data_IF_772848870142
#
_entry.id   IF_772848870142
#
_cell.length_a   1.000
_cell.length_b   1.000
_cell.length_c   1.000
_cell.angle_alpha   90.00
_cell.angle_beta   90.00
_cell.angle_gamma   90.00
#
_symmetry.space_group_name_H-M   'P 1'
#
loop_
_entity.id
_entity.type
_entity.pdbx_description
1 polymer ?
#
# COMPACT_ATOMS: atom_id res chain seq x y z
N UNK A 1 -0.26 -14.43 23.96
CA UNK A 1 -0.80 -15.04 22.83
C UNK A 1 -1.14 -14.35 21.44
N UNK A 2 -0.45 -14.93 20.69
CA UNK A 2 -0.69 -14.18 19.65
C UNK A 2 -1.57 -15.26 18.95
N UNK A 3 -3.12 -14.89 18.69
CA UNK A 3 -3.92 -16.08 18.23
C UNK A 3 -3.73 -16.61 17.12
N UNK A 4 -3.78 -17.95 16.48
CA UNK A 4 -4.10 -18.58 15.84
C UNK A 4 -5.33 -17.58 15.16
N UNK A 5 -5.17 -17.04 14.01
CA UNK A 5 -6.12 -16.90 12.67
C UNK A 5 -7.65 -17.85 12.90
N UNK A 6 -8.56 -17.26 13.75
CA UNK A 6 -9.64 -17.31 14.37
C UNK A 6 -10.66 -17.99 13.09
N UNK A 7 -10.29 -18.96 11.92
CA UNK A 7 -11.08 -19.08 10.45
C UNK A 7 -12.25 -19.11 11.06
N UNK A 8 -12.34 -19.80 12.26
CA UNK A 8 -14.18 -20.29 12.50
C UNK A 8 -14.91 -18.62 13.00
N UNK A 9 -14.30 -17.32 12.84
CA UNK A 9 -14.80 -15.84 13.01
C UNK A 9 -15.16 -15.34 11.85
N UNK A 10 -14.72 -15.90 10.61
CA UNK A 10 -14.67 -15.11 9.24
C UNK A 10 -16.15 -15.89 9.31
N UNK A 11 -17.16 -14.58 8.09
CA UNK A 11 -18.13 -14.94 7.79
C UNK A 11 -18.08 -15.69 6.49
N UNK A 12 -19.00 -16.88 6.28
CA UNK A 12 -19.12 -17.38 4.87
C UNK A 12 -18.04 -16.81 3.60
N UNK A 13 -18.45 -15.46 3.37
CA UNK A 13 -18.56 -14.94 2.08
C UNK A 13 -16.66 -14.28 2.15
N UNK A 14 -16.28 -14.32 3.53
CA UNK A 14 -14.47 -14.00 3.49
C UNK A 14 -14.03 -15.50 3.72
N UNK A 15 -14.23 -16.24 3.77
CA UNK A 15 -13.94 -17.70 4.17
C UNK A 15 -13.25 -17.76 2.77
N UNK A 16 -14.60 -17.76 1.68
CA UNK A 16 -14.48 -17.90 0.43
C UNK A 16 -13.80 -17.02 -0.38
N UNK A 17 -13.73 -15.69 0.22
CA UNK A 17 -12.84 -14.61 -0.58
C UNK A 17 -11.05 -14.87 -0.53
N UNK A 18 -10.94 -15.65 1.60
CA UNK A 18 -9.61 -15.79 1.20
C UNK A 18 -8.97 -17.48 0.70
N UNK A 19 -10.08 -18.96 0.71
CA UNK A 19 -9.88 -19.83 0.02
C UNK A 19 -9.29 -19.50 -1.24
N UNK A 20 -10.51 -18.78 -2.34
CA UNK A 20 -10.17 -18.33 -3.61
C UNK A 20 -9.01 -18.00 -3.87
N UNK A 21 -8.45 -16.48 -3.40
CA UNK A 21 -7.00 -15.65 -2.75
C UNK A 21 -5.90 -16.25 -3.04
N UNK A 22 -6.21 -17.59 -1.76
CA UNK A 22 -5.01 -18.53 -1.73
C UNK A 22 -4.75 -19.83 -2.99
N UNK A 23 -5.69 -19.63 -3.11
CA UNK A 23 -6.32 -20.89 -4.65
C UNK A 23 -5.65 -20.69 -5.85
N UNK A 24 -6.03 -19.26 -5.85
CA UNK A 24 -5.40 -18.46 -7.15
C UNK A 24 -3.76 -18.18 -6.67
N UNK A 25 -3.15 -17.89 -5.81
CA UNK A 25 -2.16 -17.83 -5.57
C UNK A 25 -1.12 -19.20 -5.71
N UNK A 26 -1.76 -20.42 -5.37
CA UNK A 26 -1.17 -21.41 -5.78
C UNK A 26 -1.16 -21.83 -6.98
N UNK A 27 -1.90 -21.33 -7.96
CA UNK A 27 -2.44 -21.51 -9.22
C UNK A 27 -1.29 -20.51 -10.15
N UNK A 28 -1.70 -19.53 -10.01
CA UNK A 28 -0.37 -18.42 -10.66
C UNK A 28 0.47 -18.63 -10.13
N UNK A 29 1.20 -19.63 -8.70
CA UNK A 29 2.74 -20.19 -8.72
C UNK A 29 3.59 -21.42 -9.16
N UNK A 30 1.99 -22.14 -10.20
CA UNK A 30 2.18 -23.44 -10.80
C UNK A 30 2.59 -23.10 -11.95
N UNK A 31 1.74 -22.33 -12.59
CA UNK A 31 1.61 -21.58 -13.74
C UNK A 31 3.00 -20.94 -14.29
N UNK A 32 3.37 -19.94 -12.96
CA UNK A 32 4.58 -19.27 -13.57
C UNK A 32 5.80 -20.35 -13.02
N UNK A 33 5.70 -21.61 -12.52
CA UNK A 33 7.21 -22.36 -12.29
C UNK A 33 6.78 -23.44 -14.19
N UNK A 34 6.16 -23.52 -14.76
CA UNK A 34 5.73 -24.24 -15.48
C UNK A 34 5.86 -23.20 -17.00
N UNK A 35 5.82 -22.10 -16.70
CA UNK A 35 6.51 -20.66 -17.73
C UNK A 35 7.74 -20.68 -17.71
N UNK A 36 8.70 -21.02 -16.51
CA UNK A 36 9.87 -20.98 -16.54
C UNK A 36 10.92 -21.79 -16.68
N UNK A 37 10.55 -22.91 -16.99
CA UNK A 37 11.02 -24.60 -17.67
C UNK A 37 11.84 -24.77 -16.13
N UNK A 38 11.62 -25.53 -15.63
CA UNK A 38 12.25 -26.04 -14.28
C UNK A 38 12.47 -27.62 -14.78
N UNK A 39 13.66 -27.70 -15.88
CA UNK A 39 14.45 -28.76 -16.26
C UNK A 39 15.32 -29.29 -14.85
N UNK A 40 15.61 -30.44 -14.74
CA UNK A 40 16.35 -31.42 -13.66
C UNK A 40 17.95 -30.44 -13.38
N UNK A 41 18.37 -30.41 -12.91
CA UNK A 41 20.16 -29.91 -12.30
C UNK A 41 20.42 -31.50 -13.25
N UNK A 42 22.21 -31.39 -13.18
CA UNK A 42 23.01 -31.21 -12.16
C UNK A 42 24.38 -30.65 -12.03
N UNK A 43 25.15 -30.84 -10.89
CA UNK A 43 26.24 -30.43 -10.61
C UNK A 43 26.96 -28.55 -10.22
N UNK A 44 27.53 -28.26 -9.87
CA UNK A 44 28.36 -27.08 -9.33
C UNK A 44 30.07 -27.34 -9.52
N UNK A 45 30.98 -26.18 -9.24
CA UNK A 45 30.93 -25.35 -7.95
C UNK A 45 31.45 -23.71 -8.37
N UNK A 46 31.73 -23.20 -7.14
CA UNK A 46 32.86 -21.60 -7.09
C UNK A 46 32.68 -20.76 -7.37
N UNK A 47 31.75 -19.79 -6.02
CA UNK A 47 32.74 -18.38 -5.34
C UNK A 47 33.08 -17.15 -6.37
N UNK A 48 32.18 -16.18 -6.25
CA UNK A 48 33.02 -14.95 -5.67
C UNK A 48 32.13 -14.10 -5.31
N UNK A 49 31.69 -13.11 -4.09
CA UNK A 49 31.86 -12.07 -3.58
C UNK A 49 30.78 -10.69 -3.87
N UNK A 50 30.40 -10.38 -3.01
CA UNK A 50 30.10 -8.97 -2.76
C UNK A 50 28.82 -8.22 -3.63
N UNK A 51 27.57 -7.73 -2.31
CA UNK A 51 27.37 -6.44 -2.08
C UNK A 51 26.82 -5.24 -3.25
N UNK A 52 25.54 -4.99 -2.81
CA UNK A 52 25.15 -3.64 -3.38
C UNK A 52 23.40 -3.62 -3.53
N UNK A 53 23.26 -2.29 -3.63
CA UNK A 53 21.78 -2.07 -3.39
C UNK A 53 20.32 -2.17 -4.58
N UNK A 54 20.79 -2.89 -5.34
CA UNK A 54 20.21 -3.06 -6.56
C UNK A 54 18.77 -3.64 -6.88
N UNK A 55 18.47 -4.42 -5.48
CA UNK A 55 17.71 -5.27 -5.75
C UNK A 55 16.25 -4.56 -5.22
N UNK A 56 16.22 -3.54 -4.47
CA UNK A 56 15.09 -2.61 -4.37
C UNK A 56 14.82 -2.09 -5.90
N UNK A 57 15.79 -1.45 -7.02
CA UNK A 57 15.16 -0.57 -8.12
C UNK A 57 14.81 -1.86 -8.95
N UNK A 58 14.94 -3.37 -9.13
CA UNK A 58 15.20 -4.00 -10.42
C UNK A 58 13.34 -4.32 -10.39
N UNK A 59 12.42 -4.63 -9.10
CA UNK A 59 11.22 -5.31 -9.16
C UNK A 59 10.42 -3.54 -9.64
N UNK A 60 11.15 -2.37 -9.80
CA UNK A 60 10.03 -1.14 -10.51
C UNK A 60 10.34 -1.21 -11.77
N UNK A 61 11.75 -1.55 -12.02
CA UNK A 61 11.73 -2.19 -13.27
C UNK A 61 11.49 -3.33 -14.16
N UNK A 62 11.09 -4.49 -13.41
CA UNK A 62 10.65 -5.73 -13.76
C UNK A 62 8.64 -5.49 -14.04
N UNK A 63 8.21 -4.82 -13.11
CA UNK A 63 6.78 -3.99 -13.58
C UNK A 63 7.12 -3.15 -14.68
N UNK A 64 7.96 -2.33 -15.61
CA UNK A 64 7.84 -1.76 -16.56
C UNK A 64 8.32 -3.03 -17.91
N UNK A 65 9.27 -3.95 -17.75
CA UNK A 65 9.97 -4.83 -18.93
C UNK A 65 8.57 -5.67 -19.19
N UNK A 66 7.42 -6.03 -18.34
CA UNK A 66 6.63 -6.90 -19.01
C UNK A 66 5.34 -6.94 -19.98
N UNK A 67 5.87 -5.83 -20.73
CA UNK A 67 5.57 -5.53 -21.76
C UNK A 67 6.06 -5.68 -23.20
N UNK A 68 5.82 -6.41 -24.12
CA UNK A 68 5.77 -6.79 -25.26
C UNK A 68 5.30 -7.91 -25.53
N UNK A 69 3.60 -7.77 -26.36
CA UNK A 69 3.05 -8.86 -27.19
C UNK A 69 1.79 -8.38 -27.82
N UNK A 70 2.13 -8.09 -29.05
CA UNK A 70 0.91 -7.12 -29.92
C UNK A 70 0.13 -8.33 -30.38
N UNK A 71 -1.48 -7.99 -30.30
CA UNK A 71 -2.65 -8.09 -31.47
C UNK A 71 -3.46 -9.44 -31.08
N UNK A 72 -4.67 -9.18 -32.09
CA UNK A 72 -5.07 -8.31 -32.51
C UNK A 72 -6.81 -7.70 -32.27
N UNK A 73 -7.29 -6.88 -32.70
CA UNK A 73 -8.60 -6.11 -32.80
C UNK A 73 -9.90 -6.56 -32.49
N UNK A 74 -10.49 -6.38 -31.73
CA UNK A 74 -11.86 -5.86 -32.55
C UNK A 74 -12.79 -4.72 -31.40
N UNK A 75 -13.38 -3.95 -32.98
CA UNK A 75 -14.13 -2.35 -32.63
C UNK A 75 -15.61 -2.94 -32.18
N UNK A 76 -15.99 -2.23 -31.39
CA UNK A 76 -17.42 -1.47 -31.53
C UNK A 76 -17.96 -1.00 -30.46
N UNK A 77 -17.71 0.51 -31.21
CA UNK A 77 -19.23 1.48 -31.18
C UNK A 77 -19.59 2.28 -29.38
N UNK A 78 -19.12 3.27 -29.32
CA UNK A 78 -19.58 5.05 -29.13
C UNK A 78 -21.05 4.60 -28.42
N UNK A 79 -21.17 5.31 -27.34
CA UNK A 79 -22.14 6.24 -26.59
C UNK A 79 -22.28 6.73 -25.11
N UNK A 80 -21.63 7.52 -24.85
CA UNK A 80 -22.03 8.27 -24.21
C UNK A 80 -24.06 8.86 -23.65
N UNK A 81 -24.38 9.67 -22.79
CA UNK A 81 -24.61 9.25 -21.81
C UNK A 81 -26.37 9.40 -21.28
N UNK A 82 -26.76 8.54 -20.31
CA UNK A 82 -28.16 9.34 -19.77
C UNK A 82 -29.34 9.73 -18.15
N UNK A 83 -29.07 10.06 -18.66
CA UNK A 83 -29.63 10.79 -16.71
C UNK A 83 -31.20 10.18 -16.29
N UNK A 84 -30.84 10.63 -15.20
CA UNK A 84 -31.91 10.01 -13.88
C UNK A 84 -33.54 10.63 -14.26
N UNK A 85 -34.32 9.54 -13.49
CA UNK A 85 -35.61 9.99 -12.67
C UNK A 85 -36.68 8.43 -13.26
N UNK A 86 -38.06 8.62 -12.26
CA UNK A 86 -38.07 8.67 -10.85
C UNK A 86 -39.13 7.52 -9.99
N UNK A 87 -38.98 7.36 -9.11
CA UNK A 87 -40.38 7.00 -8.19
C UNK A 87 -41.13 5.38 -8.49
N UNK A 88 -42.02 4.67 -7.37
CA UNK A 88 -43.11 5.52 -6.26
C UNK A 88 -42.19 5.10 -4.75
N UNK A 89 -43.30 5.90 -3.84
CA UNK A 89 -42.84 6.18 -2.88
C UNK A 89 -44.56 5.18 -2.32
N UNK A 90 -44.28 4.49 -1.05
CA UNK A 90 -45.38 3.95 -0.08
C UNK A 90 -44.80 4.23 1.38
N UNK A 91 -46.08 4.04 2.35
CA UNK A 91 -46.12 5.27 3.38
C UNK A 91 -45.71 4.40 4.49
N UNK A 92 -45.29 5.62 5.57
CA UNK A 92 -45.38 5.55 7.10
C UNK A 92 -45.91 4.31 8.16
N UNK A 93 -45.42 3.92 9.10
CA UNK A 93 -46.07 3.63 10.33
C UNK A 93 -44.97 4.40 11.15
N UNK A 94 -45.33 4.99 12.43
CA UNK A 94 -44.66 5.38 13.48
C UNK A 94 -44.51 4.84 14.92
N UNK A 95 -43.23 4.79 15.49
CA UNK A 95 -43.28 5.23 17.01
C UNK A 95 -42.90 3.85 18.02
N UNK A 96 -42.24 3.70 19.40
CA UNK A 96 -41.37 4.71 19.63
C UNK A 96 -39.84 4.02 20.14
N UNK A 97 -38.96 5.24 20.62
CA UNK A 97 -37.87 4.64 21.65
C UNK A 97 -37.09 3.95 21.60
N UNK A 98 -35.84 4.00 21.94
CA UNK A 98 -34.80 3.90 22.43
C UNK A 98 -33.12 4.82 22.08
N UNK A 99 -33.18 5.36 23.43
CA UNK A 99 -31.70 6.04 22.89
C UNK A 99 -30.72 5.27 23.03
N UNK A 100 -30.09 5.51 21.90
CA UNK A 100 -28.18 5.10 21.55
C UNK A 100 -28.20 6.24 21.02
N UNK A 101 -27.58 7.21 21.60
CA UNK A 101 -27.05 8.10 21.71
C UNK A 101 -25.71 7.73 20.65
N UNK A 102 -25.41 8.04 19.70
CA UNK A 102 -24.38 7.92 18.12
C UNK A 102 -23.62 9.06 19.08
N UNK A 103 -22.54 8.43 19.27
CA UNK A 103 -21.43 8.92 20.24
C UNK A 103 -21.18 9.61 18.33
N UNK A 104 -20.90 10.54 17.98
CA UNK A 104 -20.00 10.83 16.81
C UNK A 104 -18.52 10.01 17.28
N UNK A 105 -18.03 9.27 16.34
CA UNK A 105 -16.73 8.55 16.06
C UNK A 105 -15.89 9.55 15.94
N UNK A 106 -15.63 10.72 15.81
CA UNK A 106 -14.92 11.85 15.74
C UNK A 106 -13.89 10.83 15.23
N UNK A 107 -13.68 11.04 13.49
CA UNK A 107 -12.35 11.22 12.89
C UNK A 107 -12.32 9.88 11.87
N UNK A 108 -12.94 8.50 11.95
CA UNK A 108 -12.88 7.48 11.38
C UNK A 108 -13.84 6.36 10.76
N UNK A 109 -15.28 8.01 11.36
CA UNK A 109 -16.72 7.26 10.69
C UNK A 109 -16.60 5.47 10.29
N UNK A 110 -16.87 4.80 9.64
CA UNK A 110 -16.79 3.26 9.35
C UNK A 110 -15.20 2.63 9.89
N UNK A 111 -14.21 3.05 10.15
CA UNK A 111 -13.03 2.89 10.16
C UNK A 111 -12.72 2.63 11.78
N UNK A 112 -13.59 2.94 12.70
CA UNK A 112 -13.74 3.31 14.09
C UNK A 112 -12.94 1.90 15.07
N UNK A 113 -12.95 0.80 14.32
CA UNK A 113 -12.13 -0.30 14.77
C UNK A 113 -11.22 -0.28 14.61
N UNK A 114 -10.49 0.56 13.81
CA UNK A 114 -9.09 0.78 13.85
C UNK A 114 -8.22 2.07 14.69
N UNK A 115 -9.41 2.61 16.13
CA UNK A 115 -8.94 3.41 16.27
C UNK A 115 -7.89 2.99 17.12
N UNK A 116 -7.68 2.08 17.80
CA UNK A 116 -6.93 1.57 19.57
C UNK A 116 -5.27 0.74 18.30
N UNK A 117 -5.73 0.80 17.08
CA UNK A 117 -4.48 0.09 16.44
C UNK A 117 -3.85 1.46 16.21
N UNK A 118 -4.10 2.18 15.41
CA UNK A 118 -3.82 3.71 14.77
C UNK A 118 -3.11 3.93 16.25
N UNK A 119 -4.06 4.59 17.47
CA UNK A 119 -2.98 5.07 18.87
C UNK A 119 -1.84 4.03 19.29
N UNK A 120 -1.85 3.37 19.10
CA UNK A 120 -0.56 2.35 19.78
C UNK A 120 0.54 2.57 18.79
N UNK A 121 -0.13 2.51 17.34
CA UNK A 121 0.85 2.63 16.38
C UNK A 121 1.97 3.77 16.69
N UNK A 122 0.76 5.35 16.96
CA UNK A 122 1.28 6.32 17.57
C UNK A 122 2.34 6.34 18.17
N UNK A 123 1.84 5.84 19.72
CA UNK A 123 2.87 6.04 21.00
C UNK A 123 3.88 5.45 20.63
N UNK A 124 4.54 4.29 19.76
CA UNK A 124 5.02 3.45 19.40
C UNK A 124 6.19 4.22 18.63
N UNK A 125 5.68 4.97 17.70
CA UNK A 125 6.33 5.72 16.16
C UNK A 125 6.40 7.16 16.76
N UNK A 126 6.02 7.70 17.62
CA UNK A 126 6.07 9.36 17.71
C UNK A 126 4.99 9.91 16.46
N UNK A 127 4.32 9.22 15.45
CA UNK A 127 3.73 9.92 14.65
C UNK A 127 2.29 10.04 15.08
N UNK A 128 1.98 11.36 15.10
CA UNK A 128 0.61 11.30 15.32
C UNK A 128 -0.78 10.60 14.88
N UNK A 129 -1.41 9.97 15.40
CA UNK A 129 -2.65 9.40 15.09
C UNK A 129 -3.56 9.65 13.68
N UNK A 130 -3.78 11.18 13.39
CA UNK A 130 -4.43 11.75 12.81
C UNK A 130 -3.25 11.79 10.81
N UNK A 131 -2.57 11.63 11.58
CA UNK A 131 -1.62 11.43 10.19
C UNK A 131 -1.32 10.36 9.94
N UNK A 132 -1.51 9.14 10.76
CA UNK A 132 -0.94 7.77 10.49
C UNK A 132 -2.35 7.62 9.31
N UNK A 133 -3.39 7.51 10.93
CA UNK A 133 -4.95 7.53 9.88
C UNK A 133 -5.07 8.10 7.98
N UNK A 134 -4.64 9.55 8.16
CA UNK A 134 -4.95 9.76 6.44
C UNK A 134 -3.89 9.32 5.60
N UNK A 135 -2.31 8.41 5.85
CA UNK A 135 -1.50 7.66 5.03
C UNK A 135 -2.58 6.92 4.82
N UNK A 136 -2.75 5.52 6.36
CA UNK A 136 -3.47 4.41 5.69
C UNK A 136 -4.76 4.86 4.69
N UNK A 137 -5.49 5.49 5.37
CA UNK A 137 -6.64 6.33 3.95
C UNK A 137 -6.42 6.38 2.45
N UNK A 138 -5.15 7.08 2.55
CA UNK A 138 -4.68 7.35 1.27
C UNK A 138 -4.40 6.08 0.06
N UNK A 139 -3.89 5.14 1.21
CA UNK A 139 -3.24 3.85 0.58
C UNK A 139 -4.54 2.48 0.43
N UNK A 140 -5.65 2.90 1.29
CA UNK A 140 -6.63 1.79 1.85
C UNK A 140 -7.76 1.81 0.41
N UNK A 141 -7.56 0.48 -0.43
CA UNK A 141 -8.75 0.60 -0.88
C UNK A 141 -10.12 0.64 -0.42
N UNK A 142 -11.23 1.32 -0.82
CA UNK A 142 -12.58 1.64 -0.02
C UNK A 142 -13.63 0.74 -0.48
N UNK A 143 -14.53 0.78 0.39
CA UNK A 143 -15.76 0.18 0.07
C UNK A 143 -16.55 1.75 -0.13
N UNK A 144 -17.83 1.27 -0.57
CA UNK A 144 -18.85 2.55 -0.49
C UNK A 144 -19.07 3.21 0.34
N UNK A 145 -19.30 2.62 1.47
CA UNK A 145 -19.53 3.43 2.66
C UNK A 145 -18.27 3.83 3.35
N UNK A 146 -17.24 3.70 2.09
CA UNK A 146 -15.44 4.08 3.28
C UNK A 146 -14.76 3.88 3.97
N UNK A 147 -15.55 2.48 4.29
CA UNK A 147 -14.92 1.22 4.93
C UNK A 147 -13.21 1.08 3.99
N UNK A 148 -12.27 0.75 5.14
CA UNK A 148 -10.83 0.22 4.45
C UNK A 148 -10.89 -1.05 4.01
N UNK A 149 -10.47 -1.77 2.94
CA UNK A 149 -10.62 -2.81 2.60
C UNK A 149 -9.39 -3.57 3.16
N UNK A 150 -9.63 -4.59 4.18
CA UNK A 150 -8.05 -5.07 4.59
C UNK A 150 -7.62 -6.24 3.36
N UNK A 151 -8.87 -6.69 2.85
CA UNK A 151 -8.29 -8.11 1.48
C UNK A 151 -7.74 -6.53 -0.10
N UNK A 152 -7.64 -5.74 0.31
CA UNK A 152 -7.36 -5.03 -0.94
C UNK A 152 -5.99 -5.40 -1.76
N UNK A 153 -6.10 -5.56 -2.89
CA UNK A 153 -4.73 -5.96 -3.81
C UNK A 153 -4.52 -5.48 -5.22
N UNK A 154 -3.24 -4.66 -5.72
CA UNK A 154 -3.27 -3.46 -6.99
C UNK A 154 -2.72 -5.77 -7.97
N UNK A 155 -3.99 -5.20 -9.00
CA UNK A 155 -4.19 -6.48 -9.74
C UNK A 155 -2.42 -6.35 -10.61
N UNK A 156 -1.82 -5.20 -11.08
CA UNK A 156 -0.68 -5.03 -11.62
C UNK A 156 0.76 -5.24 -10.28
N UNK A 157 0.88 -5.38 -9.19
CA UNK A 157 2.02 -5.45 -8.56
C UNK A 157 1.69 -6.50 -7.54
N UNK A 158 2.75 -6.69 -6.91
CA UNK A 158 2.66 -7.65 -5.33
C UNK A 158 2.02 -6.55 -4.05
N UNK A 159 1.58 -5.52 -3.83
CA UNK A 159 1.18 -4.18 -3.34
C UNK A 159 -0.69 -4.74 -2.51
N UNK A 160 -0.53 -5.10 -1.40
CA UNK A 160 -1.58 -5.62 -0.83
C UNK A 160 -2.17 -5.08 0.64
N UNK A 161 -2.95 -5.11 0.97
CA UNK A 161 -3.28 -4.31 2.49
C UNK A 161 -3.88 -3.12 2.47
N UNK A 162 -4.22 -2.73 3.91
CA UNK A 162 -4.40 -1.16 4.15
C UNK A 162 -2.79 -0.40 3.54
N UNK A 163 -2.01 -0.78 3.88
CA UNK A 163 -0.91 -0.12 3.65
C UNK A 163 -0.16 -0.45 1.94
N UNK A 164 -1.02 -0.84 1.03
CA UNK A 164 -0.48 -1.18 0.13
C UNK A 164 0.76 -2.05 -0.16
N UNK A 165 1.64 -2.52 0.55
CA UNK A 165 2.76 -2.57 0.78
C UNK A 165 3.25 -4.31 -0.27
N UNK A 166 4.31 -3.51 -0.61
CA UNK A 166 4.92 -4.77 -2.07
C UNK A 166 5.47 -5.75 -1.17
N UNK A 167 5.72 -7.16 -1.78
CA UNK A 167 6.35 -8.17 -0.81
C UNK A 167 8.39 -8.00 -0.68
N UNK A 168 8.53 -7.38 -1.19
CA UNK A 168 10.11 -6.73 -0.91
C UNK A 168 10.39 -6.08 0.45
N UNK A 169 9.14 -4.58 0.32
CA UNK A 169 9.32 -3.75 1.08
C UNK A 169 8.78 -4.48 2.58
N UNK A 170 7.85 -5.30 2.63
CA UNK A 170 7.29 -5.87 4.03
C UNK A 170 8.36 -7.10 4.13
N UNK A 171 8.86 -7.38 3.57
CA UNK A 171 9.66 -8.70 3.86
C UNK A 171 11.03 -7.79 4.43
N UNK A 172 11.64 -6.77 3.77
CA UNK A 172 12.25 -5.54 4.65
C UNK A 172 11.97 -4.95 5.87
N UNK A 173 11.18 -5.05 6.10
CA UNK A 173 10.18 -4.22 7.30
C UNK A 173 10.34 -5.64 8.43
N UNK A 174 10.48 -6.81 8.30
CA UNK A 174 10.62 -8.22 8.97
C UNK A 174 12.02 -8.19 9.41
N UNK A 175 13.03 -7.93 8.44
CA UNK A 175 14.12 -7.95 8.67
C UNK A 175 14.96 -6.53 9.16
N UNK A 176 14.03 -5.77 9.59
CA UNK A 176 14.33 -4.51 9.96
C UNK A 176 14.17 -4.17 11.62
N UNK A 177 15.66 -4.34 12.55
CA UNK A 177 15.21 -4.31 13.74
C UNK A 177 14.56 -2.91 14.30
N UNK A 178 13.50 -4.06 15.49
CA UNK A 178 12.98 -2.37 16.01
C UNK A 178 11.28 -2.04 15.29
N UNK A 179 11.10 -3.09 14.05
CA UNK A 179 9.87 -2.87 13.61
C UNK A 179 8.92 -3.85 14.56
N UNK A 180 7.84 -3.31 14.25
CA UNK A 180 6.45 -4.37 14.65
C UNK A 180 6.93 -5.41 13.55
N UNK A 181 6.99 -6.08 12.49
CA UNK A 181 7.00 -7.21 11.82
C UNK A 181 8.02 -7.84 12.25
N UNK A 182 9.32 -7.56 12.67
CA UNK A 182 10.44 -8.08 13.03
C UNK A 182 10.16 -8.60 14.05
N UNK A 183 9.38 -7.57 15.30
CA UNK A 183 9.14 -8.51 16.27
C UNK A 183 8.03 -9.76 15.90
N UNK A 184 7.51 -9.60 15.27
CA UNK A 184 6.44 -10.81 15.34
C UNK A 184 7.48 -11.84 14.57
N UNK A 185 8.30 -11.61 13.48
CA UNK A 185 9.06 -12.78 12.62
C UNK A 185 9.80 -13.48 13.98
N UNK A 186 10.49 -12.24 14.72
CA UNK A 186 11.37 -12.72 15.89
C UNK A 186 10.73 -14.28 16.67
N UNK A 187 8.92 -13.44 17.35
CA UNK A 187 8.56 -14.99 18.00
C UNK A 187 7.95 -15.31 17.38
N UNK A 188 8.52 -15.95 16.10
CA UNK A 188 7.82 -16.86 15.95
C UNK A 188 8.78 -17.63 14.67
N UNK A 189 10.31 -17.49 15.00
CA UNK A 189 11.27 -18.13 14.68
C UNK A 189 11.12 -18.17 13.14
N UNK A 190 10.96 -16.73 12.23
CA UNK A 190 11.01 -17.02 11.24
C UNK A 190 12.23 -16.12 10.39
N UNK A 191 12.77 -15.94 11.54
CA UNK A 191 14.59 -14.95 10.97
C UNK A 191 15.50 -16.14 10.88
N UNK A 192 16.56 -16.04 10.40
CA UNK A 192 17.74 -16.80 10.57
C UNK A 192 18.80 -16.05 12.14
N UNK A 193 19.78 -16.52 11.93
CA UNK A 193 20.89 -15.95 12.91
C UNK A 193 21.38 -14.65 12.06
N UNK A 194 21.44 -14.37 10.91
CA UNK A 194 21.55 -13.21 9.98
C UNK A 194 20.51 -12.08 9.56
N UNK A 195 19.94 -12.83 10.76
CA UNK A 195 18.20 -11.45 10.58
C UNK A 195 17.59 -11.56 9.27
N UNK A 196 17.81 -12.26 8.41
CA UNK A 196 16.93 -12.59 7.00
C UNK A 196 15.62 -13.70 7.13
N UNK A 197 14.38 -13.01 6.80
CA UNK A 197 13.31 -14.27 6.88
C UNK A 197 13.28 -15.48 6.11
N UNK A 198 13.24 -16.52 6.78
CA UNK A 198 13.54 -17.79 6.39
C UNK A 198 12.39 -18.12 4.94
N UNK A 199 12.74 -18.92 4.23
CA UNK A 199 12.51 -19.05 3.06
C UNK A 199 10.69 -19.92 2.96
N UNK A 200 10.61 -20.75 4.30
CA UNK A 200 9.80 -21.75 4.83
C UNK A 200 8.20 -20.11 5.37
N UNK A 201 8.98 -19.57 5.83
CA UNK A 201 7.75 -18.44 6.58
C UNK A 201 7.53 -17.20 5.42
N UNK A 202 8.08 -17.17 4.47
CA UNK A 202 7.61 -16.24 3.62
C UNK A 202 6.19 -15.77 3.47
N UNK A 203 5.68 -17.15 3.00
CA UNK A 203 4.11 -17.23 2.85
C UNK A 203 3.49 -16.53 3.58
N UNK A 204 3.51 -17.07 4.93
CA UNK A 204 2.62 -16.86 6.57
C UNK A 204 2.78 -15.17 6.63
N UNK A 205 4.36 -14.56 6.13
CA UNK A 205 5.04 -13.17 6.55
C UNK A 205 3.63 -12.70 5.86
N UNK A 206 4.13 -12.73 4.27
CA UNK A 206 3.34 -12.16 3.47
C UNK A 206 1.56 -11.91 3.74
N UNK A 207 1.09 -13.03 4.08
CA UNK A 207 -0.53 -12.70 4.95
C UNK A 207 -0.60 -12.25 5.79
N UNK A 208 0.35 -11.45 6.45
CA UNK A 208 -0.05 -10.97 7.63
C UNK A 208 -0.52 -9.25 7.18
N UNK A 209 -0.03 -9.11 5.68
CA UNK A 209 -0.67 -7.71 5.21
C UNK A 209 -1.92 -7.63 5.02
N UNK A 210 -2.79 -8.87 5.36
CA UNK A 210 -4.17 -8.64 5.46
C UNK A 210 -5.06 -8.76 6.67
N UNK A 211 -4.14 -8.42 7.74
CA UNK A 211 -3.99 -8.25 8.88
C UNK A 211 -3.99 -6.73 9.27
N UNK A 212 -5.48 -6.13 9.97
CA UNK A 212 -5.48 -5.12 9.92
C UNK A 212 -4.65 -4.15 10.87
N UNK A 213 -4.59 -4.67 12.24
CA UNK A 213 -3.27 -4.17 13.05
C UNK A 213 -1.93 -4.49 12.56
N UNK A 214 -1.65 -5.48 12.04
CA UNK A 214 -0.01 -5.22 11.48
C UNK A 214 0.27 -4.65 10.51
N UNK A 215 -1.06 -4.65 9.67
CA UNK A 215 -0.83 -3.33 8.62
C UNK A 215 -0.45 -1.90 8.72
N UNK A 216 -1.46 -2.15 9.95
CA UNK A 216 -1.45 -0.29 10.53
C UNK A 216 -0.07 -0.07 11.45
N UNK A 217 0.32 -1.05 11.86
CA UNK A 217 1.58 -1.06 12.53
C UNK A 217 2.74 -0.83 11.50
N UNK A 218 2.56 -1.45 10.58
CA UNK A 218 3.61 -1.91 9.76
C UNK A 218 4.32 -0.21 8.30
N UNK A 219 2.63 0.35 8.70
CA UNK A 219 2.76 1.50 7.37
C UNK A 219 3.26 2.31 8.69
N UNK A 220 2.85 2.69 10.19
CA UNK A 220 3.36 3.78 11.00
C UNK A 220 5.30 3.33 10.79
N UNK A 221 5.62 2.32 11.27
CA UNK A 221 6.92 1.80 11.18
C UNK A 221 8.15 2.38 9.92
N UNK A 222 6.85 2.06 8.88
CA UNK A 222 7.73 2.53 7.15
C UNK A 222 7.56 4.11 7.53
N UNK A 223 6.60 4.69 7.42
CA UNK A 223 6.46 5.61 7.90
C UNK A 223 7.19 7.10 8.16
N UNK A 224 7.73 6.20 9.53
CA UNK A 224 8.78 6.64 10.49
C UNK A 224 10.54 6.64 10.21
N UNK A 225 10.67 5.30 9.57
CA UNK A 225 11.83 5.14 8.76
C UNK A 225 12.37 5.97 7.67
N UNK A 226 10.79 6.29 7.14
CA UNK A 226 11.12 7.15 6.06
C UNK A 226 11.07 9.00 6.31
N UNK A 227 10.79 9.56 7.14
CA UNK A 227 10.86 10.54 7.88
C UNK A 227 12.29 10.70 8.32
N UNK A 228 12.65 9.26 8.74
CA UNK A 228 14.45 9.83 9.29
C UNK A 228 14.87 9.65 8.42
N UNK A 229 14.89 8.89 7.61
CA UNK A 229 15.67 9.37 6.01
C UNK A 229 15.70 10.07 5.55
N UNK A 230 14.83 10.78 5.28
CA UNK A 230 14.43 12.64 4.62
C UNK A 230 15.61 13.62 5.40
N UNK A 231 14.98 13.91 6.86
CA UNK A 231 15.64 14.11 7.76
C UNK A 231 17.12 14.16 7.71
N UNK A 232 17.52 12.58 7.89
CA UNK A 232 19.19 12.94 7.76
C UNK A 232 19.46 13.17 6.10
N UNK A 233 19.04 13.00 5.24
CA UNK A 233 19.24 13.84 3.89
C UNK A 233 18.95 15.53 3.62
N UNK A 234 18.39 15.66 5.28
CA UNK A 234 18.73 17.38 5.61
C UNK A 234 17.28 17.82 4.72
N UNK A 235 16.26 16.86 4.55
CA UNK A 235 15.31 17.66 4.02
C UNK A 235 14.49 18.30 5.45
N UNK A 236 13.92 19.50 5.39
CA UNK A 236 13.57 20.27 6.66
C UNK A 236 11.79 19.81 6.44
N UNK A 237 11.60 18.80 7.77
CA UNK A 237 10.20 18.50 7.93
C UNK A 237 9.39 19.31 9.20
N UNK A 238 8.17 20.04 8.81
CA UNK A 238 7.79 20.45 9.88
C UNK A 238 6.68 19.68 10.84
N UNK A 239 6.57 20.77 11.92
CA UNK A 239 6.39 19.90 13.17
C UNK A 239 4.67 19.43 13.13
N UNK A 240 3.86 20.38 12.63
CA UNK A 240 2.79 20.43 11.97
C UNK A 240 2.69 18.80 11.37
N UNK A 241 0.86 18.19 11.74
CA UNK A 241 0.88 16.78 11.89
C UNK A 241 0.32 16.88 10.22
N UNK A 242 0.44 17.70 8.94
CA UNK A 242 0.07 17.97 7.93
C UNK A 242 1.62 17.43 7.16
N UNK A 243 2.05 18.12 7.57
CA UNK A 243 3.82 18.30 6.84
C UNK A 243 4.36 16.72 7.31
N UNK A 244 4.08 16.64 8.83
CA UNK A 244 4.84 15.03 8.97
C UNK A 244 3.47 13.85 8.05
N UNK A 245 2.42 14.21 8.08
CA UNK A 245 1.87 13.22 7.30
C UNK A 245 2.01 12.84 6.04
N UNK A 246 2.26 14.16 4.90
CA UNK A 246 3.13 14.54 3.51
C UNK A 246 3.68 13.92 2.76
N UNK A 247 4.84 14.58 4.22
CA UNK A 247 6.54 13.55 4.25
C UNK A 247 6.25 12.15 3.76
N UNK A 248 5.65 11.84 5.16
CA UNK A 248 6.02 10.52 5.33
C UNK A 248 4.56 9.47 4.20
N UNK A 249 3.98 10.16 3.36
CA UNK A 249 3.30 9.78 2.40
C UNK A 249 4.45 9.96 1.17
N UNK A 250 4.78 10.72 0.86
CA UNK A 250 5.68 11.33 0.23
C UNK A 250 7.20 9.97 -0.37
N UNK A 251 7.37 9.55 0.97
CA UNK A 251 8.56 8.61 1.25
C UNK A 251 8.00 7.39 1.21
N UNK A 252 6.48 7.36 0.92
CA UNK A 252 5.98 5.97 1.12
C UNK A 252 5.80 5.64 -0.51
N UNK A 253 4.73 6.63 -0.71
CA UNK A 253 4.64 6.43 -2.09
C UNK A 253 5.42 6.59 -3.50
N UNK A 254 6.78 7.52 -3.53
CA UNK A 254 7.54 7.52 -4.10
C UNK A 254 9.28 6.41 -4.10
N UNK A 255 9.33 5.96 -2.59
CA UNK A 255 10.59 5.61 -1.69
C UNK A 255 11.02 6.65 -1.40
N UNK A 256 12.00 6.34 -0.19
CA UNK A 256 13.51 6.86 -0.02
C UNK A 256 13.72 7.97 -0.85
N UNK A 257 14.14 7.84 -1.66
CA UNK A 257 15.66 7.62 -2.78
C UNK A 257 14.83 9.11 -3.58
N UNK A 258 13.60 8.30 -4.35
CA UNK A 258 13.22 10.01 -4.87
C UNK A 258 11.95 10.98 -4.45
N UNK A 259 11.83 10.79 -2.85
CA UNK A 259 11.22 11.38 -2.02
C UNK A 259 12.38 12.61 -1.54
N UNK A 260 13.71 12.07 -1.13
CA UNK A 260 14.50 13.15 -1.21
C UNK A 260 14.71 14.09 -2.81
N UNK A 261 15.09 13.43 -3.34
CA UNK A 261 15.23 14.71 -4.69
C UNK A 261 14.19 14.89 -4.95
N UNK A 262 12.83 14.96 -4.92
CA UNK A 262 11.54 15.28 -5.37
C UNK A 262 11.45 16.62 -3.57
N UNK A 263 11.86 16.49 -2.78
CA UNK A 263 11.77 17.59 -1.83
C UNK A 263 12.67 18.92 -2.05
N UNK A 264 14.09 18.17 -2.53
CA UNK A 264 14.93 19.18 -2.26
C UNK A 264 15.39 19.54 -3.68
N UNK A 265 14.53 19.84 -4.68
CA UNK A 265 14.57 20.18 -5.86
C UNK A 265 13.51 19.97 -7.19
N UNK A 266 13.36 18.25 -6.67
CA UNK A 266 12.29 18.14 -8.41
C UNK A 266 13.61 16.40 -8.48
N UNK A 267 12.16 15.53 -9.34
CA UNK A 267 12.94 14.59 -9.85
C UNK A 267 13.37 15.06 -11.41
N UNK A 268 14.64 14.20 -11.91
CA UNK A 268 14.81 14.73 -13.03
C UNK A 268 13.99 14.15 -14.57
N UNK A 269 13.86 15.05 -15.27
CA UNK A 269 12.39 14.81 -16.35
C UNK A 269 12.48 13.19 -16.80
N UNK A 270 13.57 12.47 -17.54
CA UNK A 270 13.69 10.87 -17.74
C UNK A 270 12.75 10.04 -16.41
N UNK A 271 13.56 10.20 -15.35
CA UNK A 271 12.76 9.43 -14.13
C UNK A 271 11.20 10.20 -13.42
N UNK A 272 11.52 11.28 -13.86
CA UNK A 272 9.35 11.49 -13.66
C UNK A 272 8.70 11.47 -14.55
N UNK A 273 9.39 11.68 -15.55
CA UNK A 273 8.01 10.63 -17.23
C UNK A 273 8.00 9.12 -16.62
N UNK A 274 8.82 8.09 -16.01
CA UNK A 274 8.88 6.95 -16.08
C UNK A 274 7.45 6.45 -14.71
N UNK A 275 7.67 8.09 -13.92
CA UNK A 275 7.11 7.47 -12.63
C UNK A 275 5.68 7.87 -12.92
N UNK A 276 5.54 9.09 -13.85
CA UNK A 276 4.32 9.57 -13.90
C UNK A 276 3.34 8.83 -14.71
N UNK A 277 4.02 8.03 -15.46
CA UNK A 277 3.56 7.00 -16.60
C UNK A 277 2.92 5.42 -15.59
N UNK A 278 3.94 5.50 -14.41
CA UNK A 278 3.30 4.35 -13.50
C UNK A 278 2.46 4.20 -12.61
N UNK A 279 2.05 5.83 -12.32
CA UNK A 279 1.11 5.64 -11.07
C UNK A 279 -0.33 6.25 -12.23
N UNK A 280 -0.05 7.27 -12.81
CA UNK A 280 -1.40 8.23 -14.17
C UNK A 280 -2.05 7.07 -14.67
N UNK A 281 -0.63 6.36 -14.89
CA UNK A 281 -1.24 5.56 -16.73
C UNK A 281 -0.52 6.54 -17.59
N UNK A 282 -0.45 5.79 -18.78
CA UNK A 282 0.36 6.29 -20.15
C UNK A 282 -0.98 7.78 -20.66
N UNK A 283 -1.83 7.54 -20.69
CA UNK A 283 -2.83 8.39 -21.55
C UNK A 283 -2.78 9.51 -21.00
N UNK A 284 -3.10 9.73 -19.12
CA UNK A 284 -3.40 10.59 -18.50
C UNK A 284 -2.16 11.05 -18.18
N UNK A 285 -0.67 10.48 -18.11
CA UNK A 285 0.38 10.92 -18.24
C UNK A 285 0.90 11.64 -19.61
N UNK A 286 1.23 11.76 -20.47
CA UNK A 286 0.72 12.37 -21.85
C UNK A 286 -0.15 13.75 -22.05
N UNK A 287 -1.22 13.55 -21.21
CA UNK A 287 -2.61 14.47 -21.38
C UNK A 287 -1.59 15.88 -20.15
N UNK A 288 -0.86 15.89 -19.07
CA UNK A 288 -0.11 16.36 -18.16
C UNK A 288 1.11 16.53 -18.89
N UNK A 289 1.68 16.14 -19.47
CA UNK A 289 2.76 16.25 -20.03
C UNK A 289 3.23 17.42 -21.02
N UNK A 290 1.55 17.05 -22.27
CA UNK A 290 1.15 18.06 -22.82
C UNK A 290 0.46 20.07 -22.00
N UNK A 291 0.31 19.68 -20.83
CA UNK A 291 -0.12 21.10 -20.40
C UNK A 291 0.97 21.47 -19.53
N UNK A 292 1.62 21.15 -18.93
CA UNK A 292 3.17 21.24 -18.05
C UNK A 292 4.35 21.26 -18.79
N UNK A 293 4.85 21.38 -20.05
CA UNK A 293 5.91 21.31 -20.55
C UNK A 293 6.88 20.39 -20.71
N UNK A 294 7.37 20.19 -19.62
CA UNK A 294 8.08 19.13 -19.26
C UNK A 294 7.47 17.98 -18.11
N UNK A 295 8.41 16.65 -18.00
CA UNK A 295 7.78 15.54 -16.84
C UNK A 295 8.26 15.88 -15.45
N UNK A 296 9.11 16.49 -15.31
CA UNK A 296 9.31 16.67 -14.02
C UNK A 296 8.41 17.60 -13.14
N UNK A 297 7.80 19.13 -14.02
CA UNK A 297 6.25 19.74 -13.82
C UNK A 297 5.17 18.81 -13.51
N UNK A 298 5.39 18.44 -14.73
CA UNK A 298 3.86 17.40 -14.81
C UNK A 298 4.26 16.43 -13.57
N UNK A 299 5.20 15.74 -13.31
CA UNK A 299 4.70 14.84 -11.91
C UNK A 299 4.44 15.71 -10.89
N UNK A 300 5.30 16.83 -10.77
CA UNK A 300 5.95 17.25 -9.32
C UNK A 300 3.91 17.91 -9.35
N UNK A 301 3.42 18.89 -9.86
CA UNK A 301 2.13 19.40 -9.97
C UNK A 301 0.95 18.66 -9.83
N UNK A 302 1.21 17.53 -9.98
CA UNK A 302 0.16 16.06 -10.07
C UNK A 302 -0.06 15.72 -8.78
N UNK A 303 1.18 15.27 -8.36
CA UNK A 303 1.70 14.71 -7.04
C UNK A 303 1.33 15.71 -5.87
N UNK A 304 1.88 16.41 -5.92
CA UNK A 304 1.30 17.78 -4.70
C UNK A 304 0.03 17.73 -4.61
N UNK A 305 -0.67 18.36 -6.23
CA UNK A 305 -2.15 18.05 -5.52
C UNK A 305 -3.02 16.68 -5.32
N UNK A 306 -2.31 15.81 -5.97
CA UNK A 306 -2.72 14.07 -5.35
C UNK A 306 -2.57 14.47 -3.60
N UNK A 307 -1.74 14.97 -3.33
CA UNK A 307 -1.34 14.78 -1.97
C UNK A 307 -1.78 16.10 -1.08
N UNK A 308 -2.24 16.63 -1.42
CA UNK A 308 -3.19 18.19 -0.72
C UNK A 308 -4.81 17.72 -0.82
N UNK A 309 -4.78 16.65 -2.03
CA UNK A 309 -6.31 16.31 -1.83
C UNK A 309 -6.79 14.95 -1.42
N UNK A 310 -5.68 14.04 -0.85
CA UNK A 310 -5.77 12.83 0.27
C UNK A 310 -5.38 12.99 1.41
N UNK A 311 -3.83 13.41 1.67
CA UNK A 311 -3.81 13.44 3.04
C UNK A 311 -4.39 14.45 4.02
N UNK A 312 -5.23 14.54 4.36
CA UNK A 312 -6.14 15.26 5.05
C UNK A 312 -5.76 14.51 6.85
N UNK A 313 -5.33 14.81 7.70
CA UNK A 313 -4.91 14.54 8.68
C UNK A 313 -6.60 15.25 9.38
N UNK A 314 -6.65 16.14 9.57
CA UNK A 314 -7.88 17.46 9.72
C UNK A 314 -9.24 16.45 9.89
N UNK A 315 -9.57 15.65 8.95
CA UNK A 315 -10.52 14.62 8.77
C UNK A 315 -10.25 13.60 9.95
N UNK A 316 -9.59 12.70 10.40
CA UNK A 316 -9.87 12.32 11.56
C UNK A 316 -8.81 13.20 12.82
N UNK A 317 -8.91 14.21 13.38
CA UNK A 317 -8.78 14.93 14.00
C UNK A 317 -10.32 14.47 14.94
N UNK A 318 -10.33 14.13 16.16
CA UNK A 318 -11.39 14.42 17.15
C UNK A 318 -11.97 15.44 17.83
#
# INVERSE_FOLDING_TARGET
>A
MIGRMDLDRLRPEQKAELIYTQARTELSGRLWRAALGDGASPEAPQQAQSSGPLAANLESLLAVLGRDDAGPTSAMRSGQPVQQAPMPAAANATSPASNAEVVKAAGLGPNAQHQASLERAAQRTGIPTPALAAIVDAEAAKGRDGSWKLYSRNPRSSAAGLGQFLAGTWIGEAERPGTWLNQVARNRGWLSESGKVLKHARSELLALRYDGETSIHATADYAKGNLERLRNAGVEIGKDVDRIAQAAYLGHHLGAGDAIKFLKGGIDDRRAAVLLKAQVGSAAAHARLAQAGDASQAHRQWLLGFVERHIRPERFMA
#
